data_IF_540377047319
#
_entry.id   IF_540377047319
#
_cell.length_a   1.000
_cell.length_b   1.000
_cell.length_c   1.000
_cell.angle_alpha   90.00
_cell.angle_beta   90.00
_cell.angle_gamma   90.00
#
_symmetry.space_group_name_H-M   'P 1'
#
loop_
_entity.id
_entity.type
_entity.pdbx_description
1 polymer ?
#
# COMPACT_ATOMS: atom_id res chain seq x y z
N UNK A 1 9.35 3.31 -13.29
CA UNK A 1 7.53 3.65 -12.51
C UNK A 1 8.42 4.31 -11.08
N UNK A 2 7.95 5.50 -10.92
CA UNK A 2 8.47 6.36 -9.88
C UNK A 2 7.25 6.13 -8.67
N UNK A 3 7.47 5.31 -7.55
CA UNK A 3 6.54 5.72 -6.39
C UNK A 3 6.84 6.72 -5.52
N UNK A 4 6.11 7.51 -5.09
CA UNK A 4 5.93 8.71 -4.23
C UNK A 4 5.32 8.78 -2.84
N UNK A 5 5.59 9.26 -1.83
CA UNK A 5 4.54 9.46 -0.68
C UNK A 5 3.18 10.47 -1.44
N UNK A 6 2.62 9.96 -0.77
CA UNK A 6 0.83 10.82 -0.95
C UNK A 6 0.41 9.84 -2.54
N UNK A 7 1.05 8.59 -3.06
CA UNK A 7 0.50 8.46 -4.19
C UNK A 7 -0.87 7.48 -3.98
N UNK A 8 -2.12 7.41 -5.29
CA UNK A 8 -2.70 6.57 -4.60
C UNK A 8 -2.46 5.17 -5.60
N UNK A 9 -2.59 3.98 -5.11
CA UNK A 9 -2.07 2.62 -6.16
C UNK A 9 -3.18 1.83 -5.53
N UNK A 10 -3.69 1.05 -6.83
CA UNK A 10 -4.47 -0.50 -6.56
C UNK A 10 -3.84 -1.45 -6.32
N UNK A 11 -4.01 -1.96 -5.04
CA UNK A 11 -3.34 -2.96 -4.34
C UNK A 11 -4.14 -4.25 -3.64
N UNK A 12 -3.47 -5.05 -3.89
CA UNK A 12 -4.43 -6.51 -3.36
C UNK A 12 -3.74 -6.70 -2.24
N UNK A 13 -4.63 -6.92 -1.26
CA UNK A 13 -4.16 -7.05 0.46
C UNK A 13 -4.48 -7.82 0.48
N UNK A 14 -5.13 -9.32 -0.25
CA UNK A 14 -5.25 -10.80 0.25
C UNK A 14 -6.88 -10.69 1.08
N UNK A 15 -6.66 -11.77 1.48
CA UNK A 15 -8.20 -11.96 2.32
C UNK A 15 -7.64 -12.70 3.16
N UNK A 16 -8.12 -12.37 4.28
CA UNK A 16 -8.19 -12.35 6.16
C UNK A 16 -8.85 -13.05 6.63
N UNK A 17 -9.37 -14.18 6.62
CA UNK A 17 -10.91 -14.94 6.93
C UNK A 17 -10.89 -14.84 8.39
N UNK A 18 -11.88 -13.96 8.98
CA UNK A 18 -11.93 -14.48 10.55
C UNK A 18 -11.56 -13.39 11.28
N UNK A 19 -10.91 -12.12 10.58
CA UNK A 19 -9.70 -11.15 11.43
C UNK A 19 -10.65 -9.56 10.84
N UNK A 20 -10.57 -8.61 11.78
CA UNK A 20 -10.51 -7.36 10.80
C UNK A 20 -9.78 -7.00 10.86
N UNK A 21 -8.85 -7.36 9.90
CA UNK A 21 -7.74 -6.73 8.75
C UNK A 21 -8.46 -6.52 7.79
N UNK A 22 -8.21 -5.10 6.91
CA UNK A 22 -8.55 -4.90 5.48
C UNK A 22 -7.77 -6.10 4.49
N UNK A 23 -8.96 -6.30 3.99
CA UNK A 23 -8.63 -7.10 2.64
C UNK A 23 -8.68 -6.84 1.18
N UNK A 24 -8.71 -7.85 0.23
CA UNK A 24 -9.21 -7.34 -1.19
C UNK A 24 -8.63 -6.86 -1.66
N UNK A 25 -8.89 -6.19 -3.40
CA UNK A 25 -7.98 -5.28 -4.27
C UNK A 25 -8.93 -4.23 -3.79
N UNK A 26 -8.43 -3.17 -3.31
CA UNK A 26 -8.76 -1.57 -3.42
C UNK A 26 -7.66 -0.27 -3.49
N UNK A 27 -8.10 0.78 -3.50
CA UNK A 27 -6.88 1.59 -3.68
C UNK A 27 -6.41 1.86 -2.12
N UNK A 28 -5.03 2.24 -2.13
CA UNK A 28 -4.42 2.63 -1.08
C UNK A 28 -3.30 3.05 -1.10
N UNK A 29 -2.63 4.37 0.05
CA UNK A 29 -1.88 5.18 -0.47
C UNK A 29 -0.86 5.44 0.22
N UNK A 30 0.24 5.78 -0.61
CA UNK A 30 1.49 5.68 -0.03
C UNK A 30 1.80 6.20 0.98
N UNK A 31 2.49 5.74 1.95
CA UNK A 31 2.98 6.36 3.11
C UNK A 31 4.53 6.72 3.36
N UNK A 32 5.32 5.80 3.13
CA UNK A 32 6.55 5.58 2.87
C UNK A 32 7.27 6.62 2.22
N UNK A 33 8.56 6.98 2.51
CA UNK A 33 9.57 8.40 2.04
C UNK A 33 10.16 7.90 0.67
N UNK A 34 9.95 9.36 -0.23
CA UNK A 34 10.42 8.51 -1.27
C UNK A 34 12.22 8.05 -1.34
N UNK A 35 12.69 8.40 -0.38
CA UNK A 35 14.28 7.84 -0.54
C UNK A 35 13.94 5.83 -0.10
N UNK A 36 12.76 5.13 0.60
CA UNK A 36 12.52 3.95 0.60
C UNK A 36 12.17 3.89 -0.51
N UNK A 37 10.92 4.50 -1.46
CA UNK A 37 10.48 4.23 -2.37
C UNK A 37 11.40 4.14 -3.30
N UNK A 38 12.61 4.69 -3.71
CA UNK A 38 13.40 3.84 -4.89
C UNK A 38 14.16 3.25 -4.85
N UNK A 39 15.12 2.71 -3.47
CA UNK A 39 15.85 1.82 -3.21
C UNK A 39 15.43 0.44 -2.48
N UNK A 40 14.46 0.30 -2.56
CA UNK A 40 13.82 -0.86 -1.18
C UNK A 40 12.31 -1.39 -2.56
N UNK A 41 12.44 -2.62 -2.36
CA UNK A 41 11.60 -3.62 -2.75
C UNK A 41 10.20 -3.40 -1.95
N UNK A 42 10.19 -3.39 -1.17
CA UNK A 42 8.97 -2.91 0.09
C UNK A 42 8.23 -1.49 0.01
N UNK A 43 7.64 -1.17 -0.29
CA UNK A 43 6.35 -0.27 -0.08
C UNK A 43 5.44 -0.29 1.02
N UNK A 44 5.41 0.00 2.07
CA UNK A 44 4.31 0.36 2.83
C UNK A 44 3.32 1.49 2.69
N UNK A 45 1.77 0.32 2.20
CA UNK A 45 0.48 0.87 2.48
C UNK A 45 -0.22 1.42 3.02
N UNK A 46 -0.88 2.32 2.97
CA UNK A 46 -2.08 2.81 4.04
C UNK A 46 -3.58 2.48 3.08
N UNK A 47 -4.71 1.30 3.49
CA UNK A 47 -5.74 1.35 2.62
C UNK A 47 -6.79 2.59 3.30
N UNK A 48 -7.28 3.37 2.77
CA UNK A 48 -8.26 3.94 3.10
C UNK A 48 -9.63 3.24 3.74
N UNK A 49 -9.91 3.88 4.91
CA UNK A 49 -11.12 2.81 5.54
C UNK A 49 -12.33 2.64 4.76
#
# INVERSE_FOLDING_TARGET
MTIRRGDILWADLGMFPTTSVQGGVRPVIVVSNNKANTYSSVHPLLSDK
#
